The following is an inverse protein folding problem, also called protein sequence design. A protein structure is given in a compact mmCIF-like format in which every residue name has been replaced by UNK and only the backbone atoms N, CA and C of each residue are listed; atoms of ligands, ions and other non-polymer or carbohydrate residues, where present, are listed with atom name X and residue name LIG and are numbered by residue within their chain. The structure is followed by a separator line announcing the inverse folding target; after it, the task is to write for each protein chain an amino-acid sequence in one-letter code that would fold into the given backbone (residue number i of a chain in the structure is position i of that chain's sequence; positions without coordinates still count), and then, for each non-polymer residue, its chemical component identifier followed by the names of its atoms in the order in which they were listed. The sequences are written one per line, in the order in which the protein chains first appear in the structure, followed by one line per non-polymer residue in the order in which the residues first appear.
data_IF_916255281080
#
_entry.id   IF_916255281080
#
_cell.length_a   1.000
_cell.length_b   1.000
_cell.length_c   1.000
_cell.angle_alpha   90.00
_cell.angle_beta   90.00
_cell.angle_gamma   90.00
#
_symmetry.space_group_name_H-M   'P 1'
#
loop_
_entity.id
_entity.type
_entity.pdbx_description
1 polymer ?
#
# COMPACT_ATOMS: atom_id res chain seq x y z
N UNK A 1 24.25 47.26 -12.74
CA UNK A 1 22.94 46.41 -12.22
C UNK A 1 24.41 44.94 -12.88
N UNK A 2 24.48 44.45 -11.82
CA UNK A 2 24.99 43.14 -12.00
C UNK A 2 23.98 41.94 -11.99
N UNK A 3 24.10 41.27 -12.68
CA UNK A 3 23.70 39.94 -13.17
C UNK A 3 24.57 39.04 -13.08
N UNK A 4 24.26 38.53 -11.60
CA UNK A 4 24.69 37.35 -11.36
C UNK A 4 24.43 35.64 -12.38
N UNK A 5 25.65 35.58 -12.59
CA UNK A 5 25.79 34.79 -14.10
C UNK A 5 25.86 33.89 -13.08
N UNK A 6 24.65 32.52 -13.32
CA UNK A 6 24.15 31.40 -12.90
C UNK A 6 25.50 30.11 -13.23
N UNK A 7 26.13 29.51 -12.15
CA UNK A 7 27.15 29.16 -12.67
C UNK A 7 26.37 28.05 -13.43
N UNK A 8 27.42 27.43 -14.55
CA UNK A 8 27.13 26.52 -15.38
C UNK A 8 27.68 25.22 -14.72
N UNK A 9 27.50 24.87 -13.19
CA UNK A 9 27.88 23.95 -12.68
C UNK A 9 28.10 22.61 -13.71
N UNK A 10 29.10 22.36 -14.52
CA UNK A 10 29.06 20.74 -14.91
C UNK A 10 28.34 19.48 -14.49
N UNK A 11 27.45 19.07 -15.28
CA UNK A 11 26.63 18.09 -14.34
C UNK A 11 27.33 17.18 -13.83
N UNK A 12 27.26 17.07 -12.25
CA UNK A 12 28.26 15.90 -11.89
C UNK A 12 27.94 14.34 -12.44
N UNK A 13 28.74 14.04 -12.91
CA UNK A 13 29.10 12.60 -13.45
C UNK A 13 27.90 11.74 -13.43
N UNK A 14 27.25 11.45 -14.06
CA UNK A 14 26.91 9.85 -14.24
C UNK A 14 26.28 9.06 -12.70
N UNK A 15 25.52 9.59 -12.17
CA UNK A 15 25.34 8.57 -10.96
C UNK A 15 25.16 7.41 -11.97
N UNK A 16 25.66 6.23 -11.18
CA UNK A 16 25.50 4.83 -11.37
C UNK A 16 24.32 4.76 -11.23
N UNK A 17 23.26 3.29 -11.35
CA UNK A 17 22.29 2.84 -11.06
C UNK A 17 22.22 2.74 -9.45
N UNK A 18 23.51 1.74 -9.56
CA UNK A 18 23.54 1.59 -7.87
C UNK A 18 23.44 2.73 -6.71
N UNK A 19 24.33 4.14 -7.41
CA UNK A 19 24.11 5.24 -6.47
C UNK A 19 22.29 5.62 -6.67
N UNK A 20 21.72 5.91 -7.37
CA UNK A 20 20.59 6.16 -7.44
C UNK A 20 19.62 5.70 -6.83
N UNK A 21 19.66 4.09 -6.95
CA UNK A 21 19.32 3.12 -5.95
C UNK A 21 19.03 3.24 -3.93
N UNK A 22 20.49 3.57 -3.96
CA UNK A 22 20.98 3.96 -2.88
C UNK A 22 20.54 5.48 -2.48
N UNK A 23 20.10 6.38 -2.97
CA UNK A 23 19.70 7.95 -2.84
C UNK A 23 18.60 7.83 -2.48
N UNK A 24 17.49 6.69 -3.21
CA UNK A 24 16.42 6.91 -2.87
C UNK A 24 15.67 5.97 -1.84
N UNK A 25 16.60 4.93 -1.77
CA UNK A 25 16.10 4.05 -0.79
C UNK A 25 16.87 4.46 0.76
N UNK A 26 18.27 5.05 0.85
CA UNK A 26 18.07 5.87 1.81
C UNK A 26 17.50 6.03 2.98
N UNK A 27 16.75 6.61 2.96
CA UNK A 27 15.26 7.81 3.50
C UNK A 27 14.83 6.33 4.34
N UNK A 28 14.60 5.97 2.95
CA UNK A 28 13.14 4.10 3.73
C UNK A 28 14.33 3.39 4.94
N UNK A 29 15.57 3.27 4.05
CA UNK A 29 16.71 2.54 5.58
C UNK A 29 16.51 3.43 6.66
N UNK A 30 16.46 4.51 6.70
CA UNK A 30 17.21 5.46 7.94
C UNK A 30 15.70 5.67 8.56
N UNK A 31 14.36 5.39 8.00
CA UNK A 31 13.11 5.26 8.40
C UNK A 31 12.78 4.21 9.53
N UNK A 32 13.27 3.36 8.71
CA UNK A 32 12.97 1.45 9.12
C UNK A 32 13.90 1.30 10.75
N UNK A 33 15.31 1.53 10.43
CA UNK A 33 16.22 1.93 11.91
C UNK A 33 15.73 2.64 12.90
N UNK A 34 15.08 3.79 12.56
CA UNK A 34 14.98 4.82 13.74
C UNK A 34 13.48 3.94 14.11
N UNK A 35 12.27 3.88 13.52
CA UNK A 35 11.13 3.19 13.69
C UNK A 35 11.40 1.79 14.74
N UNK A 36 12.59 1.08 14.06
CA UNK A 36 12.58 -0.45 14.60
C UNK A 36 13.07 0.15 16.23
N UNK A 37 14.66 1.08 16.48
CA UNK A 37 14.70 1.37 17.80
C UNK A 37 13.47 1.67 18.55
N UNK A 38 12.80 2.92 17.80
CA UNK A 38 11.93 3.65 19.00
C UNK A 38 10.70 2.45 19.31
N UNK A 39 10.46 1.64 18.45
CA UNK A 39 9.60 0.12 18.54
C UNK A 39 9.84 -0.61 20.07
N UNK A 40 11.29 -1.22 19.74
CA UNK A 40 12.18 -2.06 20.46
C UNK A 40 12.16 -1.29 22.35
N UNK A 41 12.65 -0.14 21.77
CA UNK A 41 12.16 0.56 23.28
C UNK A 41 11.45 0.71 23.66
N UNK A 42 10.57 1.21 23.20
CA UNK A 42 8.43 1.00 23.43
C UNK A 42 8.10 -0.15 24.11
N UNK A 43 8.61 -1.37 23.50
CA UNK A 43 7.66 -2.16 23.83
C UNK A 43 8.56 -3.02 25.24
N UNK A 44 10.15 -2.70 25.41
CA UNK A 44 10.67 -2.78 26.62
C UNK A 44 11.05 -1.79 27.37
N UNK A 45 9.76 -0.65 27.23
CA UNK A 45 9.86 -0.11 28.52
C UNK A 45 9.31 -0.64 29.63
N UNK A 46 10.40 -0.35 30.84
CA UNK A 46 9.59 -1.09 32.25
C UNK A 46 8.05 -0.36 32.71
N UNK A 47 7.47 -1.20 32.95
CA UNK A 47 6.08 -1.03 33.79
C UNK A 47 5.52 0.20 32.67
N UNK A 48 5.31 0.10 31.71
CA UNK A 48 4.55 1.48 30.72
C UNK A 48 3.42 0.69 31.29
N UNK A 49 2.55 1.92 31.40
CA UNK A 49 1.00 2.11 31.79
C UNK A 49 0.34 2.60 30.31
N UNK A 50 -0.17 2.60 29.90
CA UNK A 50 -0.83 3.12 28.43
C UNK A 50 -2.21 3.76 29.61
N UNK A 51 -2.39 5.07 29.17
CA UNK A 51 -3.73 5.33 29.45
C UNK A 51 -5.11 4.38 28.67
N UNK A 52 -6.38 4.28 29.81
CA UNK A 52 -7.09 3.70 29.05
C UNK A 52 -7.88 4.04 28.23
N UNK A 53 -7.69 5.34 27.46
CA UNK A 53 -8.45 6.51 26.84
C UNK A 53 -7.76 6.17 25.03
N UNK A 54 -6.88 5.63 25.18
CA UNK A 54 -6.29 5.16 24.18
C UNK A 54 -6.89 3.92 23.15
N UNK A 55 -6.20 3.73 21.82
CA UNK A 55 -6.59 2.33 20.62
C UNK A 55 -5.86 1.24 22.11
N UNK A 56 -7.00 0.51 21.94
CA UNK A 56 -5.99 -0.82 23.06
C UNK A 56 -4.88 -1.26 22.44
N UNK A 57 -4.30 -1.53 23.65
CA UNK A 57 -2.66 -1.84 23.61
C UNK A 57 -2.59 -2.60 22.77
N UNK A 58 -3.54 -3.88 22.46
CA UNK A 58 -3.49 -5.09 21.06
C UNK A 58 -3.61 -4.38 19.51
N UNK A 59 -4.21 -3.43 19.66
CA UNK A 59 -4.80 -2.31 18.28
C UNK A 59 -3.07 -1.74 18.38
N UNK A 60 -2.41 -0.93 19.51
CA UNK A 60 -1.10 -0.28 18.68
C UNK A 60 -0.04 -2.00 18.72
N UNK A 61 -0.02 -2.95 19.11
CA UNK A 61 0.52 -3.66 18.66
C UNK A 61 0.63 -4.71 16.73
N UNK A 62 -0.73 -4.54 16.75
CA UNK A 62 -1.09 -4.55 15.13
C UNK A 62 -0.66 -3.84 14.25
N UNK A 63 -0.64 -2.66 14.66
CA UNK A 63 -0.62 -1.23 13.93
C UNK A 63 0.99 -0.89 13.92
N UNK A 64 1.40 -1.01 14.63
CA UNK A 64 3.00 -1.21 15.09
C UNK A 64 3.89 -1.90 14.04
N UNK A 65 3.58 -3.32 14.20
CA UNK A 65 4.36 -4.40 13.49
C UNK A 65 3.89 -4.57 12.44
N UNK A 66 3.16 -4.40 11.88
CA UNK A 66 2.14 -3.92 10.56
C UNK A 66 3.26 -2.99 9.80
N UNK A 67 3.61 -1.97 10.35
CA UNK A 67 3.90 -0.71 9.87
C UNK A 67 5.57 -0.73 9.95
N UNK A 68 6.07 -2.00 11.13
CA UNK A 68 7.45 -2.83 10.65
C UNK A 68 7.51 -3.05 9.52
N UNK A 69 6.81 -4.20 9.59
CA UNK A 69 6.78 -4.78 8.06
C UNK A 69 6.92 -4.17 6.82
N UNK A 70 5.87 -3.30 6.31
CA UNK A 70 6.17 -2.43 5.80
C UNK A 70 7.46 -1.51 5.39
N UNK A 71 7.91 -1.11 6.35
CA UNK A 71 9.40 -0.36 6.06
C UNK A 71 10.50 -1.30 5.77
N UNK A 72 10.34 -2.63 6.53
CA UNK A 72 11.22 -3.29 5.91
C UNK A 72 11.04 -3.81 4.50
N UNK A 73 10.21 -4.07 3.97
CA UNK A 73 9.82 -3.95 2.69
C UNK A 73 10.25 -2.97 1.81
N UNK A 74 9.95 -1.97 2.54
CA UNK A 74 10.78 -0.45 1.55
C UNK A 74 11.72 -0.07 1.47
N UNK A 75 12.42 -0.60 2.39
CA UNK A 75 14.60 -0.77 2.35
C UNK A 75 14.82 -1.06 1.14
N UNK A 76 14.22 -2.27 0.62
CA UNK A 76 14.99 -3.27 -0.42
C UNK A 76 15.95 -3.55 -0.01
N UNK A 77 16.09 -4.19 1.14
CA UNK A 77 17.38 -5.36 1.89
C UNK A 77 17.18 -6.56 1.24
N UNK A 78 15.57 -6.90 2.03
CA UNK A 78 15.13 -8.13 1.49
C UNK A 78 14.18 -8.31 -0.01
N UNK A 79 14.75 -8.68 -1.10
CA UNK A 79 13.76 -8.92 -2.18
C UNK A 79 12.56 -9.81 -2.02
N UNK A 80 12.74 -10.53 -1.70
CA UNK A 80 11.66 -11.85 -1.32
C UNK A 80 10.19 -10.99 -0.40
N UNK A 81 9.23 -11.21 -1.28
CA UNK A 81 8.10 -10.26 0.01
C UNK A 81 7.95 -11.57 1.07
N UNK A 82 7.76 -12.86 0.84
CA UNK A 82 7.19 -14.04 1.75
C UNK A 82 8.47 -14.05 2.81
N UNK A 83 9.86 -13.83 2.14
CA UNK A 83 10.93 -13.75 3.29
C UNK A 83 10.70 -12.50 4.28
N UNK A 84 10.33 -11.68 3.91
CA UNK A 84 9.91 -9.99 4.56
C UNK A 84 9.03 -10.89 5.48
N UNK A 85 7.93 -10.52 5.34
CA UNK A 85 7.04 -11.37 6.03
C UNK A 85 7.32 -12.71 6.95
N UNK A 86 8.42 -13.53 6.59
CA UNK A 86 8.93 -14.49 7.39
C UNK A 86 10.11 -13.30 8.64
N UNK A 87 10.60 -12.92 8.43
CA UNK A 87 11.30 -12.17 8.69
C UNK A 87 10.86 -11.14 9.83
N UNK A 88 9.68 -10.28 9.24
CA UNK A 88 8.76 -9.90 10.66
C UNK A 88 8.32 -10.26 11.09
N UNK A 89 8.14 -11.40 11.40
CA UNK A 89 6.82 -12.57 11.69
C UNK A 89 7.97 -12.97 13.38
N UNK A 90 8.61 -13.35 12.80
CA UNK A 90 10.24 -13.92 13.67
C UNK A 90 10.71 -12.85 14.51
N UNK A 91 11.08 -11.80 14.16
CA UNK A 91 11.48 -10.53 14.86
C UNK A 91 10.37 -10.01 15.72
N UNK A 92 8.58 -10.51 15.52
CA UNK A 92 7.77 -10.07 16.34
C UNK A 92 7.31 -10.94 17.65
N UNK A 93 7.58 -12.69 17.26
CA UNK A 93 7.48 -13.35 18.28
C UNK A 93 8.94 -13.41 19.31
N UNK A 94 10.04 -12.67 18.68
CA UNK A 94 11.30 -12.49 19.22
C UNK A 94 10.83 -11.25 20.37
N UNK A 95 10.97 -10.50 19.79
CA UNK A 95 10.42 -8.93 20.68
C UNK A 95 9.47 -9.34 21.57
N UNK A 96 8.50 -10.35 21.45
CA UNK A 96 7.47 -10.64 22.50
C UNK A 96 8.55 -11.50 23.83
N UNK A 97 8.80 -12.51 22.90
CA UNK A 97 9.72 -13.44 24.19
C UNK A 97 10.19 -12.88 24.78
N UNK A 98 11.11 -11.74 24.34
CA UNK A 98 11.94 -10.37 25.17
C UNK A 98 11.75 -9.84 26.56
N UNK A 99 10.55 -9.18 26.04
CA UNK A 99 9.87 -9.21 27.17
C UNK A 99 9.38 -9.70 28.52
N UNK A 100 9.32 -11.18 28.49
CA UNK A 100 9.44 -12.09 29.64
C UNK A 100 10.32 -11.72 30.62
N UNK A 101 11.78 -11.26 30.23
CA UNK A 101 12.87 -11.37 31.16
C UNK A 101 12.59 -10.40 32.26
N UNK A 102 12.57 -10.86 33.83
CA UNK A 102 12.04 -10.42 34.71
C UNK A 102 12.01 -8.73 34.94
N UNK A 103 13.23 -8.33 34.51
CA UNK A 103 14.13 -7.30 34.63
C UNK A 103 12.86 -6.00 34.26
N UNK A 104 12.40 -6.40 33.30
CA UNK A 104 11.09 -5.28 32.46
C UNK A 104 9.90 -5.30 33.72
N UNK A 105 9.74 -6.09 34.10
CA UNK A 105 8.50 -6.78 34.94
C UNK A 105 7.11 -6.63 34.18
N UNK A 106 7.28 -7.12 32.65
CA UNK A 106 5.87 -7.02 31.85
C UNK A 106 5.72 -8.74 31.78
N UNK A 107 4.26 -8.49 31.75
CA UNK A 107 3.51 -9.98 31.26
C UNK A 107 3.70 -10.15 29.96
N UNK A 108 3.98 -11.16 29.36
CA UNK A 108 3.93 -11.85 27.89
C UNK A 108 2.69 -12.18 27.77
N UNK A 109 1.83 -11.64 26.87
CA UNK A 109 0.72 -12.39 26.85
C UNK A 109 0.79 -12.80 25.37
N UNK A 110 -0.09 -14.26 25.07
CA UNK A 110 0.18 -14.46 24.02
C UNK A 110 -0.99 -14.18 22.78
N UNK A 111 -1.77 -13.15 23.25
CA UNK A 111 -2.15 -12.16 22.76
C UNK A 111 -2.01 -11.30 22.10
N UNK A 112 -0.55 -10.58 22.58
CA UNK A 112 0.37 -9.77 21.75
C UNK A 112 0.98 -10.17 20.76
N UNK A 113 1.38 -11.54 21.28
CA UNK A 113 1.48 -11.80 19.74
C UNK A 113 1.67 -12.42 18.98
N UNK A 114 0.11 -12.53 18.95
CA UNK A 114 -0.82 -13.33 18.14
C UNK A 114 -1.58 -11.54 17.00
N UNK A 115 -1.67 -10.50 18.24
CA UNK A 115 -1.68 -9.03 17.71
C UNK A 115 -0.57 -8.79 16.72
N UNK A 116 1.12 -8.78 16.97
CA UNK A 116 2.31 -8.90 16.59
C UNK A 116 1.51 -9.33 14.77
N UNK A 117 1.30 -10.58 15.08
CA UNK A 117 1.35 -11.77 13.88
C UNK A 117 0.38 -11.22 12.86
N UNK A 118 -1.30 -10.88 13.58
CA UNK A 118 -1.88 -10.40 12.47
C UNK A 118 -1.36 -8.78 11.65
N UNK A 119 -1.09 -7.93 12.88
CA UNK A 119 -0.61 -6.90 12.11
C UNK A 119 0.66 -7.22 10.69
N UNK A 120 1.55 -8.09 10.66
CA UNK A 120 2.82 -8.65 10.42
C UNK A 120 1.44 -9.38 8.66
N UNK A 121 1.41 -10.44 9.56
CA UNK A 121 0.14 -10.88 7.86
C UNK A 121 -1.03 -10.06 7.73
N UNK A 122 -1.31 -9.03 7.96
CA UNK A 122 -2.60 -8.05 7.30
C UNK A 122 -1.32 -7.28 6.43
N UNK A 123 -0.54 -6.81 6.53
CA UNK A 123 0.73 -6.31 5.79
C UNK A 123 1.51 -7.04 4.72
N UNK A 124 1.67 -7.95 5.05
CA UNK A 124 1.70 -9.26 3.47
C UNK A 124 1.24 -9.00 2.70
N UNK A 125 0.03 -9.24 3.22
CA UNK A 125 -1.89 -9.57 2.32
C UNK A 125 -1.38 -8.18 1.55
N UNK A 126 -1.59 -6.75 1.91
CA UNK A 126 -1.12 -5.94 1.06
C UNK A 126 0.39 -5.84 0.37
N UNK A 127 1.31 -6.77 0.32
CA UNK A 127 2.40 -6.71 -0.37
C UNK A 127 2.19 -7.73 -1.72
N UNK A 128 1.15 -8.77 -1.24
CA UNK A 128 0.81 -9.83 -2.14
C UNK A 128 -0.12 -9.36 -3.16
N UNK A 129 -1.31 -7.90 -2.49
CA UNK A 129 -2.19 -7.31 -3.01
C UNK A 129 -1.64 -6.37 -4.67
N UNK A 130 -0.54 -5.53 -3.75
CA UNK A 130 0.24 -4.33 -4.98
C UNK A 130 1.33 -5.28 -5.66
N UNK A 131 1.45 -7.08 -5.79
CA UNK A 131 1.99 -7.54 -7.32
C UNK A 131 1.82 -6.96 -8.02
N UNK A 132 2.74 -6.61 -9.29
CA UNK A 132 2.82 -6.59 -10.80
C UNK A 132 1.79 -7.21 -11.36
N UNK A 133 0.52 -6.66 -11.37
CA UNK A 133 -0.13 -7.33 -12.77
C UNK A 133 -0.50 -7.12 -14.00
N UNK A 134 -0.77 -7.80 -15.02
CA UNK A 134 -0.34 -7.47 -16.25
C UNK A 134 0.44 -7.28 -17.60
N UNK A 135 0.09 -7.10 -18.59
CA UNK A 135 1.06 -7.36 -19.25
C UNK A 135 2.33 -6.06 -19.61
N UNK A 136 3.12 -6.09 -20.49
CA UNK A 136 4.21 -5.08 -20.38
C UNK A 136 3.31 -3.78 -20.10
N UNK A 137 2.71 -3.14 -20.78
CA UNK A 137 2.17 -1.75 -20.74
C UNK A 137 1.76 -1.65 -19.30
N UNK A 138 0.86 -2.62 -18.82
CA UNK A 138 0.63 -1.90 -17.44
C UNK A 138 1.52 -2.32 -16.65
N UNK A 139 2.77 -3.35 -16.50
CA UNK A 139 3.42 -3.43 -16.06
C UNK A 139 4.67 -2.48 -15.72
N UNK A 140 4.23 -1.39 -17.34
CA UNK A 140 5.61 -0.18 -17.23
C UNK A 140 4.79 0.85 -16.77
N UNK A 141 3.20 1.30 -16.35
CA UNK A 141 3.03 2.21 -15.35
C UNK A 141 2.98 1.71 -14.49
N UNK A 142 2.63 0.51 -13.80
CA UNK A 142 3.16 0.26 -12.36
C UNK A 142 4.59 0.62 -11.77
N UNK A 143 5.27 0.50 -12.85
CA UNK A 143 6.92 0.70 -12.47
C UNK A 143 7.00 2.42 -12.82
N UNK A 144 6.16 3.35 -13.33
CA UNK A 144 6.43 4.42 -13.38
C UNK A 144 5.66 5.21 -12.01
N UNK A 145 4.50 4.29 -11.42
CA UNK A 145 3.91 4.52 -10.15
C UNK A 145 4.63 4.28 -8.84
N UNK A 146 5.71 3.19 -8.79
CA UNK A 146 6.80 2.71 -7.65
C UNK A 146 7.90 3.81 -7.93
N UNK A 147 8.26 4.25 -9.01
CA UNK A 147 9.40 4.95 -9.44
C UNK A 147 8.95 6.75 -8.83
N UNK A 148 8.08 7.00 -9.27
CA UNK A 148 7.36 8.51 -8.62
C UNK A 148 7.22 8.30 -7.10
N UNK A 149 6.83 7.16 -6.57
CA UNK A 149 6.51 7.13 -5.01
C UNK A 149 7.77 7.21 -4.48
N UNK A 150 8.62 6.57 -5.06
CA UNK A 150 9.86 6.28 -4.57
C UNK A 150 10.93 7.44 -4.64
N UNK A 151 10.96 8.63 -5.74
CA UNK A 151 11.25 9.82 -5.44
C UNK A 151 10.64 10.77 -4.63
N UNK A 152 8.93 10.54 -4.62
CA UNK A 152 8.62 11.66 -3.46
C UNK A 152 9.14 11.54 -2.16
N UNK A 153 9.22 10.23 -1.82
CA UNK A 153 9.91 10.06 -0.95
C UNK A 153 11.52 10.10 -0.31
N UNK A 154 12.16 10.24 -1.52
CA UNK A 154 13.27 10.58 -1.26
C UNK A 154 13.94 11.85 -0.47
N UNK A 155 13.05 12.65 -0.46
CA UNK A 155 12.76 13.82 -0.10
C UNK A 155 12.60 14.02 1.50
N UNK A 156 13.72 14.34 2.20
CA UNK A 156 13.65 14.65 3.50
C UNK A 156 12.44 15.40 3.90
N UNK A 157 12.25 16.69 2.77
CA UNK A 157 10.96 17.50 3.09
C UNK A 157 10.02 16.78 2.50
N UNK A 158 9.62 15.66 1.72
CA UNK A 158 8.15 14.95 2.34
C UNK A 158 8.30 14.05 3.60
N UNK A 159 9.22 13.84 4.18
CA UNK A 159 9.31 13.19 5.48
C UNK A 159 8.59 14.15 6.39
N UNK A 160 9.37 15.44 6.74
CA UNK A 160 9.26 16.33 7.55
C UNK A 160 7.76 16.76 7.77
N UNK A 161 7.34 17.04 6.41
CA UNK A 161 6.12 17.44 5.92
C UNK A 161 4.75 16.43 6.24
N UNK A 162 5.00 14.88 6.67
CA UNK A 162 4.60 14.19 6.87
C UNK A 162 4.44 13.73 8.45
N UNK A 163 5.36 14.49 9.18
CA UNK A 163 5.51 14.17 10.48
C UNK A 163 4.78 15.68 10.65
N UNK A 164 4.97 16.60 10.57
CA UNK A 164 4.73 17.96 11.25
C UNK A 164 3.32 17.96 10.51
N UNK A 165 2.24 17.48 9.60
CA UNK A 165 0.90 17.32 9.76
C UNK A 165 0.60 15.72 10.71
N UNK A 166 1.24 14.88 10.79
CA UNK A 166 0.75 13.92 12.22
C UNK A 166 1.13 15.07 13.67
N UNK A 167 2.01 15.22 13.65
CA UNK A 167 2.30 16.30 14.99
C UNK A 167 1.05 17.18 14.79
N UNK A 168 0.94 18.08 14.25
CA UNK A 168 -0.47 18.87 14.03
C UNK A 168 -2.08 18.59 14.76
N UNK A 169 -2.27 17.15 13.55
CA UNK A 169 -3.35 16.44 14.26
C UNK A 169 -3.73 16.19 15.46
N UNK A 170 -2.22 15.64 15.74
CA UNK A 170 -1.99 15.17 17.53
C UNK A 170 -2.47 15.69 18.41
N UNK A 171 -1.49 17.45 18.20
CA UNK A 171 -1.95 18.32 19.18
C UNK A 171 -3.43 18.33 19.27
N UNK A 172 -3.90 18.66 18.40
CA UNK A 172 -5.36 19.10 17.64
C UNK A 172 -6.20 18.62 18.06
N UNK A 173 -6.42 16.91 18.42
CA UNK A 173 -6.63 15.67 18.95
C UNK A 173 -6.68 16.29 20.24
N UNK A 174 -5.43 16.14 21.20
CA UNK A 174 -5.07 16.68 22.28
C UNK A 174 -5.84 17.84 22.72
N UNK A 175 -6.21 18.63 22.49
CA UNK A 175 -6.59 19.89 22.57
C UNK A 175 -8.12 19.58 22.77
N UNK A 176 -8.49 18.97 21.62
CA UNK A 176 -10.07 18.88 21.52
C UNK A 176 -10.44 17.67 22.27
N UNK A 177 -9.73 17.31 22.76
CA UNK A 177 -9.85 16.11 23.59
C UNK A 177 -10.27 16.29 25.46
N UNK A 178 -9.91 17.73 25.51
CA UNK A 178 -10.05 17.86 26.77
C UNK A 178 -11.09 19.38 26.89
N UNK A 179 -11.42 19.22 26.04
CA UNK A 179 -12.80 20.56 25.28
C UNK A 179 -13.75 20.23 25.21
N UNK A 180 -14.20 18.69 25.09
CA UNK A 180 -15.39 17.89 24.49
C UNK A 180 -15.69 17.35 25.66
N UNK A 181 -16.95 16.59 25.58
CA UNK A 181 -17.61 15.76 26.75
C UNK A 181 -17.32 14.18 26.24
N UNK A 182 -17.51 13.26 27.10
CA UNK A 182 -16.76 12.08 26.99
C UNK A 182 -17.79 11.40 25.82
N UNK A 183 -18.58 11.83 25.89
CA UNK A 183 -19.83 11.18 24.65
C UNK A 183 -19.43 11.24 23.03
N UNK A 184 -18.38 12.24 23.15
CA UNK A 184 -18.28 13.39 21.97
C UNK A 184 -16.87 12.49 21.86
N UNK A 185 -16.05 12.23 22.55
CA UNK A 185 -14.13 11.22 22.26
C UNK A 185 -14.22 10.39 21.23
N UNK A 186 -15.08 9.89 21.07
CA UNK A 186 -14.86 8.30 19.94
C UNK A 186 -15.44 8.66 18.41
N UNK A 187 -15.47 9.93 18.44
CA UNK A 187 -16.26 10.56 17.12
C UNK A 187 -14.74 11.21 16.50
N UNK A 188 -13.89 12.19 17.76
CA UNK A 188 -12.75 12.94 17.49
C UNK A 188 -11.39 11.76 17.20
N UNK A 189 -11.83 10.46 18.11
CA UNK A 189 -10.63 9.23 17.81
C UNK A 189 -11.12 8.80 16.23
N UNK A 190 -12.28 8.94 15.78
CA UNK A 190 -12.21 8.62 14.58
C UNK A 190 -11.98 9.45 13.15
N UNK A 191 -12.39 10.67 13.68
CA UNK A 191 -12.33 11.63 12.31
C UNK A 191 -10.91 12.20 12.51
N UNK A 192 -9.93 11.84 13.63
CA UNK A 192 -8.43 12.90 13.61
C UNK A 192 -7.71 12.18 12.21
N UNK A 193 -7.57 10.61 12.51
CA UNK A 193 -6.74 9.76 11.21
C UNK A 193 -7.38 9.76 10.18
N UNK A 194 -8.95 10.02 10.32
CA UNK A 194 -9.35 10.27 8.35
C UNK A 194 -8.96 11.58 8.07
N UNK A 195 -8.99 12.65 8.74
CA UNK A 195 -8.08 14.16 8.09
C UNK A 195 -6.88 13.71 8.20
N UNK A 196 -6.39 13.20 8.92
CA UNK A 196 -4.77 13.11 8.61
C UNK A 196 -4.26 12.50 7.76
N UNK A 197 -5.25 11.04 6.97
CA UNK A 197 -5.04 10.65 5.45
C UNK A 197 -5.83 11.23 4.86
N UNK A 198 -6.66 12.01 4.63
CA UNK A 198 -7.13 13.06 3.80
C UNK A 198 -6.08 14.34 3.41
N UNK A 199 -5.30 14.56 4.13
CA UNK A 199 -4.48 15.89 4.23
C UNK A 199 -3.17 15.26 3.36
N UNK A 200 -2.56 13.94 3.74
CA UNK A 200 -1.72 13.56 3.12
C UNK A 200 -2.29 12.82 2.15
N UNK A 201 -3.14 12.32 1.61
CA UNK A 201 -3.59 11.81 0.37
C UNK A 201 -3.52 13.65 -0.52
N UNK A 202 -3.98 14.46 -0.40
CA UNK A 202 -3.75 15.73 -0.81
C UNK A 202 -2.92 16.51 -1.66
N UNK A 203 -1.85 16.23 -0.50
CA UNK A 203 -0.21 16.76 -0.58
C UNK A 203 0.16 15.38 -1.63
N UNK A 204 0.15 14.09 -1.12
CA UNK A 204 0.53 12.84 -2.16
C UNK A 204 -0.13 13.14 -3.51
N UNK A 205 -1.04 13.77 -3.92
CA UNK A 205 -2.00 14.34 -5.33
C UNK A 205 -1.23 15.00 -5.48
N UNK A 206 -0.84 16.06 -4.55
CA UNK A 206 0.02 17.41 -5.54
C UNK A 206 1.38 17.34 -5.93
N UNK A 207 2.10 16.20 -5.06
CA UNK A 207 3.51 15.65 -5.28
C UNK A 207 3.42 15.19 -6.07
N UNK A 208 2.66 14.14 -6.54
CA UNK A 208 2.43 12.95 -7.59
C UNK A 208 2.59 13.87 -9.02
N UNK A 209 1.35 14.43 -9.34
CA UNK A 209 1.31 15.65 -10.16
C UNK A 209 2.69 16.37 -10.89
N UNK A 210 3.56 17.00 -9.14
CA UNK A 210 4.72 17.92 -10.03
C UNK A 210 6.05 16.60 -10.40
N UNK A 211 6.16 15.35 -10.02
CA UNK A 211 6.68 14.51 -10.32
C UNK A 211 6.30 13.89 -10.85
N UNK A 212 5.54 13.56 -11.46
CA UNK A 212 5.33 13.09 -12.73
C UNK A 212 5.21 13.90 -14.16
N UNK A 213 5.23 14.79 -14.29
CA UNK A 213 5.24 15.95 -14.70
C UNK A 213 7.01 16.50 -15.20
N UNK A 214 7.93 16.60 -13.82
CA UNK A 214 9.27 16.31 -14.21
C UNK A 214 9.47 14.84 -14.99
N UNK A 215 9.15 14.15 -14.57
CA UNK A 215 9.86 12.59 -14.86
C UNK A 215 9.32 12.62 -16.56
N UNK A 216 8.44 13.47 -17.12
CA UNK A 216 8.22 13.39 -18.16
C UNK A 216 8.88 14.38 -19.75
N UNK A 217 9.69 15.10 -18.85
CA UNK A 217 9.86 16.51 -18.82
C UNK A 217 11.41 16.05 -19.15
N UNK A 218 12.14 15.40 -17.95
CA UNK A 218 13.54 14.79 -18.04
C UNK A 218 13.75 13.13 -18.67
N UNK A 219 12.53 12.71 -18.93
CA UNK A 219 13.06 11.34 -19.91
C UNK A 219 13.89 10.52 -18.89
N UNK A 220 13.29 10.73 -17.72
CA UNK A 220 14.30 9.84 -16.45
C UNK A 220 14.55 8.28 -17.04
N UNK A 221 15.48 7.67 -16.77
CA UNK A 221 15.29 6.08 -16.75
C UNK A 221 14.91 5.28 -15.74
N UNK A 222 13.69 4.44 -15.00
CA UNK A 222 13.35 3.88 -14.29
C UNK A 222 14.01 2.91 -13.37
N UNK A 223 14.99 2.61 -13.80
CA UNK A 223 15.72 1.76 -13.30
C UNK A 223 17.03 2.73 -12.60
N UNK A 224 17.67 3.18 -12.99
CA UNK A 224 18.76 4.26 -12.38
C UNK A 224 18.17 5.99 -12.12
N UNK A 225 16.97 6.66 -11.98
CA UNK A 225 16.36 7.69 -12.45
C UNK A 225 17.58 8.92 -12.99
N UNK A 226 18.45 8.15 -14.15
CA UNK A 226 19.27 9.63 -14.84
C UNK A 226 18.08 10.01 -15.87
N UNK A 227 18.37 11.34 -16.20
CA UNK A 227 18.05 12.02 -17.44
C UNK A 227 17.90 11.58 -18.76
N UNK A 228 17.65 10.98 -19.37
CA UNK A 228 17.96 10.51 -21.42
C UNK A 228 17.51 11.44 -21.94
N UNK A 229 17.77 11.34 -23.48
CA UNK A 229 17.02 11.74 -24.87
C UNK A 229 15.68 11.44 -25.12
N UNK A 230 14.44 11.70 -25.86
CA UNK A 230 13.69 11.13 -26.13
C UNK A 230 13.92 10.42 -27.38
N UNK A 231 15.20 10.08 -28.01
CA UNK A 231 15.29 9.06 -29.11
C UNK A 231 16.48 8.01 -28.92
N UNK A 232 16.52 8.49 -27.03
CA UNK A 232 17.69 7.17 -26.95
C UNK A 232 16.90 5.48 -26.52
N UNK A 233 17.54 4.64 -27.71
CA UNK A 233 16.73 3.26 -27.30
C UNK A 233 17.40 2.50 -25.79
N UNK A 234 18.36 3.12 -24.85
CA UNK A 234 18.68 2.67 -23.80
C UNK A 234 19.50 3.95 -23.29
N UNK A 235 19.78 3.05 -21.77
CA UNK A 235 19.91 5.06 -20.91
C UNK A 235 21.38 4.60 -21.11
N UNK A 236 22.14 6.05 -21.17
CA UNK A 236 23.49 5.94 -21.43
C UNK A 236 24.26 5.80 -19.71
N UNK A 237 23.80 5.65 -18.45
CA UNK A 237 23.97 5.21 -17.32
C UNK A 237 24.00 4.00 -17.10
N UNK A 238 23.23 3.05 -17.30
CA UNK A 238 22.59 1.81 -16.60
C UNK A 238 22.62 0.98 -17.87
N UNK A 239 22.67 1.34 -18.90
CA UNK A 239 22.32 0.25 -20.45
C UNK A 239 20.94 -0.32 -20.56
N UNK A 240 20.08 0.25 -19.60
CA UNK A 240 18.75 -0.73 -19.46
C UNK A 240 17.70 -0.22 -21.04
N UNK A 241 17.24 -1.12 -21.41
CA UNK A 241 16.21 -0.70 -22.53
C UNK A 241 15.56 0.16 -22.24
N UNK A 242 15.36 1.70 -23.39
CA UNK A 242 14.10 2.51 -23.06
C UNK A 242 13.62 1.96 -23.60
N UNK A 243 12.18 2.69 -23.62
CA UNK A 243 11.01 2.33 -24.24
C UNK A 243 10.18 3.43 -24.44
N UNK A 244 9.68 4.36 -25.40
CA UNK A 244 8.92 5.94 -25.46
C UNK A 244 8.03 5.53 -24.82
N UNK A 245 7.03 4.29 -24.77
CA UNK A 245 6.04 4.65 -23.40
C UNK A 245 6.07 4.93 -22.31
N UNK A 246 7.05 4.57 -21.65
CA UNK A 246 7.53 4.59 -20.35
C UNK A 246 7.27 6.32 -20.04
N UNK A 247 7.37 6.89 -20.82
CA UNK A 247 7.31 8.65 -20.54
C UNK A 247 5.74 8.43 -21.04
N UNK A 248 4.85 8.28 -21.76
CA UNK A 248 3.87 8.63 -21.55
C UNK A 248 2.82 8.27 -21.07
N UNK A 249 1.75 8.71 -20.86
CA UNK A 249 0.75 8.63 -19.55
C UNK A 249 -0.69 7.83 -20.42
N UNK A 250 -0.58 6.66 -20.35
CA UNK A 250 -2.17 5.88 -21.12
C UNK A 250 -3.05 6.82 -20.14
N UNK A 251 -4.35 7.13 -21.44
CA UNK A 251 -5.55 8.08 -21.34
C UNK A 251 -6.45 7.26 -20.11
N UNK A 252 -6.82 7.92 -19.13
CA UNK A 252 -7.48 7.69 -17.49
C UNK A 252 -8.42 6.78 -18.46
N UNK A 253 -8.88 5.62 -17.50
CA UNK A 253 -10.64 5.23 -18.04
C UNK A 253 -11.24 5.88 -17.95
N UNK A 254 -12.71 6.05 -18.63
CA UNK A 254 -13.80 6.82 -18.37
C UNK A 254 -14.41 6.44 -17.02
N UNK A 255 -15.08 7.48 -16.75
CA UNK A 255 -15.83 7.70 -15.65
C UNK A 255 -17.12 6.01 -15.19
N UNK A 256 -17.52 6.01 -16.14
CA UNK A 256 -18.54 4.98 -16.63
C UNK A 256 -17.70 4.18 -16.36
N UNK A 257 -16.54 3.21 -16.83
CA UNK A 257 -15.83 2.60 -16.66
C UNK A 257 -15.41 2.17 -15.47
N UNK A 258 -14.62 3.08 -14.90
CA UNK A 258 -13.84 3.16 -13.45
C UNK A 258 -15.28 2.93 -12.36
N UNK A 259 -16.17 3.87 -12.67
CA UNK A 259 -17.63 3.32 -11.51
C UNK A 259 -18.15 1.72 -11.88
N UNK A 260 -17.94 1.19 -12.84
CA UNK A 260 -18.37 -0.52 -12.60
C UNK A 260 -16.94 -0.92 -12.66
N UNK A 261 -16.09 -0.79 -12.62
CA UNK A 261 -14.96 -1.58 -12.32
C UNK A 261 -15.03 -1.80 -10.71
N UNK A 262 -14.70 -0.78 -9.72
CA UNK A 262 -14.69 -0.14 -8.72
C UNK A 262 -16.35 -0.54 -7.72
N UNK A 263 -17.30 0.35 -8.03
CA UNK A 263 -18.27 -0.41 -7.46
C UNK A 263 -18.68 -1.55 -7.44
N UNK A 264 -18.72 -2.50 -8.56
CA UNK A 264 -19.40 -3.63 -8.08
C UNK A 264 -18.48 -4.64 -7.38
N UNK A 265 -16.67 -4.77 -7.05
CA UNK A 265 -15.46 -5.07 -6.57
C UNK A 265 -16.24 -4.80 -4.77
N UNK A 266 -16.59 -3.31 -4.68
CA UNK A 266 -17.33 -2.83 -3.41
C UNK A 266 -18.42 -3.18 -2.68
N UNK A 267 -19.57 -3.28 -3.68
CA UNK A 267 -20.44 -3.82 -3.33
C UNK A 267 -20.37 -5.53 -2.83
N UNK A 268 -19.72 -6.02 -3.68
CA UNK A 268 -19.63 -7.89 -3.63
C UNK A 268 -18.60 -7.73 -2.18
N UNK A 269 -17.42 -7.09 -2.06
CA UNK A 269 -16.99 -6.39 -0.74
C UNK A 269 -17.88 -6.29 0.61
N UNK A 270 -18.53 -5.31 0.45
CA UNK A 270 -19.63 -4.96 1.39
C UNK A 270 -20.69 -6.05 1.67
N UNK A 271 -21.12 -6.58 0.91
CA UNK A 271 -21.86 -8.17 1.02
C UNK A 271 -21.57 -9.33 1.62
N UNK A 272 -19.82 -9.35 1.26
CA UNK A 272 -18.84 -10.25 1.56
C UNK A 272 -19.26 -10.14 3.24
N UNK A 273 -19.40 -9.04 4.11
CA UNK A 273 -18.76 -8.69 5.36
C UNK A 273 -20.46 -9.21 6.29
N UNK A 274 -21.45 -9.02 5.86
CA UNK A 274 -22.42 -9.76 6.50
C UNK A 274 -22.64 -11.04 6.08
N UNK A 275 -22.49 -11.51 4.78
CA UNK A 275 -23.23 -12.74 4.51
C UNK A 275 -22.43 -13.85 4.64
N UNK A 276 -21.47 -14.44 5.41
CA UNK A 276 -21.17 -15.33 6.79
C UNK A 276 -22.28 -15.65 7.84
N UNK A 277 -22.55 -14.46 8.03
CA UNK A 277 -23.03 -14.20 8.93
C UNK A 277 -24.86 -14.30 9.17
N UNK A 278 -24.89 -14.18 8.19
CA UNK A 278 -25.95 -14.19 7.59
C UNK A 278 -26.70 -15.90 6.85
N UNK A 279 -25.79 -15.99 6.15
CA UNK A 279 -25.62 -17.78 6.29
C UNK A 279 -25.42 -18.98 7.15
N UNK A 280 -25.04 -18.60 8.03
CA UNK A 280 -24.20 -19.11 9.52
C UNK A 280 -25.75 -19.24 10.31
N UNK A 281 -26.17 -17.73 10.54
CA UNK A 281 -28.03 -17.52 11.31
C UNK A 281 -28.81 -18.66 9.63
N UNK A 282 -28.91 -18.35 8.73
CA UNK A 282 -30.19 -19.19 7.95
C UNK A 282 -30.02 -20.83 8.77
N UNK A 283 -28.87 -21.40 8.47
CA UNK A 283 -27.63 -22.51 8.43
C UNK A 283 -28.63 -22.99 10.04
N UNK A 284 -28.03 -21.77 10.65
CA UNK A 284 -28.67 -22.39 12.28
C UNK A 284 -30.18 -22.83 12.20
N UNK A 285 -30.80 -21.87 11.59
CA UNK A 285 -32.74 -21.78 11.61
C UNK A 285 -33.23 -23.05 10.92
N UNK A 286 -32.16 -23.14 9.87
CA UNK A 286 -32.44 -24.65 8.73
C UNK A 286 -32.30 -25.75 9.50
N UNK A 287 -31.10 -25.70 10.11
CA UNK A 287 -31.29 -26.74 11.11
C UNK A 287 -31.83 -27.01 12.62
N UNK A 288 -32.33 -26.26 12.73
CA UNK A 288 -33.54 -25.96 14.06
C UNK A 288 -34.51 -26.27 13.58
N UNK A 289 -35.15 -25.85 12.38
CA UNK A 289 -36.15 -26.10 11.83
C UNK A 289 -36.12 -27.67 11.19
N UNK A 290 -35.18 -28.54 10.43
CA UNK A 290 -35.05 -29.73 9.90
C UNK A 290 -35.36 -30.90 11.07
N UNK A 291 -34.27 -30.70 12.25
CA UNK A 291 -33.66 -32.15 12.86
C UNK A 291 -34.06 -32.00 14.34
N UNK A 292 -35.11 -30.84 15.05
CA UNK A 292 -35.37 -30.52 15.92
C UNK A 292 -34.85 -30.85 17.34
N UNK A 293 -33.16 -31.00 17.06
CA UNK A 293 -32.12 -31.18 17.94
C UNK A 293 -31.13 -30.23 17.85
N UNK A 294 -30.45 -29.65 19.07
CA UNK A 294 -29.34 -28.75 19.27
C UNK A 294 -28.12 -28.72 18.84
N UNK A 295 -27.65 -28.09 17.39
CA UNK A 295 -26.45 -28.30 16.81
C UNK A 295 -25.43 -28.58 17.40
N UNK A 296 -24.37 -29.09 16.41
CA UNK A 296 -22.99 -29.68 16.51
C UNK A 296 -22.14 -29.40 17.39
N UNK A 297 -21.49 -29.95 18.64
CA UNK A 297 -20.81 -29.15 19.81
C UNK A 297 -19.61 -28.79 19.28
N UNK A 298 -18.93 -28.97 17.92
CA UNK A 298 -17.49 -28.47 17.13
C UNK A 298 -17.65 -27.35 17.02
N UNK A 299 -18.80 -26.84 16.33
CA UNK A 299 -18.55 -25.50 16.01
C UNK A 299 -19.30 -24.54 17.09
N UNK A 300 -19.89 -24.98 18.10
CA UNK A 300 -20.01 -24.18 18.80
C UNK A 300 -18.47 -24.02 19.65
N UNK A 301 -17.62 -24.34 19.47
CA UNK A 301 -16.17 -24.60 20.37
C UNK A 301 -15.49 -23.55 19.70
N UNK A 302 -15.67 -22.99 18.62
CA UNK A 302 -14.82 -21.91 18.18
C UNK A 302 -15.19 -20.57 18.15
N UNK A 303 -17.14 -20.24 17.58
CA UNK A 303 -18.08 -19.85 18.31
C UNK A 303 -17.93 -19.13 19.49
N UNK A 304 -17.78 -19.94 20.40
CA UNK A 304 -17.59 -19.44 22.09
C UNK A 304 -16.25 -18.91 22.48
N UNK A 305 -15.74 -19.63 21.63
CA UNK A 305 -14.23 -19.53 21.61
C UNK A 305 -14.07 -17.75 21.33
N UNK A 306 -14.48 -17.44 20.08
CA UNK A 306 -14.34 -16.09 19.35
C UNK A 306 -15.18 -14.58 20.53
N UNK A 307 -16.74 -16.00 20.46
CA UNK A 307 -17.60 -14.54 21.57
C UNK A 307 -17.07 -14.44 23.22
N UNK A 308 -16.44 -15.52 23.78
CA UNK A 308 -15.54 -15.08 24.45
C UNK A 308 -14.59 -14.81 24.74
N UNK A 309 -13.59 -14.10 23.62
CA UNK A 309 -12.42 -13.53 23.51
C UNK A 309 -12.39 -12.09 23.82
N UNK A 310 -11.68 -11.32 25.21
CA UNK A 310 -11.54 -10.15 24.94
C UNK A 310 -11.83 -9.31 24.06
N UNK A 311 -12.71 -8.17 24.59
CA UNK A 311 -13.01 -6.96 23.50
C UNK A 311 -11.87 -6.90 22.22
N UNK A 312 -10.77 -6.67 23.27
CA UNK A 312 -9.42 -6.17 22.63
C UNK A 312 -9.21 -7.15 21.62
N UNK A 313 -9.31 -8.33 21.32
CA UNK A 313 -8.88 -9.28 20.51
C UNK A 313 -9.84 -9.32 19.75
N UNK A 314 -11.08 -9.59 19.89
CA UNK A 314 -12.44 -9.07 18.87
C UNK A 314 -11.64 -7.98 17.57
N UNK A 315 -11.79 -6.55 18.19
CA UNK A 315 -11.22 -5.95 17.81
C UNK A 315 -10.40 -6.13 16.98
N UNK A 316 -8.95 -6.72 16.73
CA UNK A 316 -7.98 -6.58 16.28
C UNK A 316 -8.09 -8.07 15.26
N UNK A 317 -8.73 -8.46 15.47
CA UNK A 317 -9.39 -9.23 14.32
C UNK A 317 -10.36 -8.90 13.14
N UNK A 318 -11.24 -8.31 13.53
CA UNK A 318 -11.82 -7.74 13.19
C UNK A 318 -11.41 -6.62 12.39
N UNK A 319 -10.67 -5.57 12.58
CA UNK A 319 -9.63 -4.95 11.83
C UNK A 319 -8.71 -5.68 10.78
N UNK A 320 -8.10 -6.96 11.30
CA UNK A 320 -7.59 -7.48 10.36
C UNK A 320 -7.80 -8.12 9.22
N UNK A 321 -9.59 -8.87 9.85
CA UNK A 321 -10.44 -9.20 8.24
C UNK A 321 -10.73 -8.49 7.09
N UNK A 322 -11.18 -7.40 7.55
CA UNK A 322 -11.56 -6.01 6.90
C UNK A 322 -10.76 -5.19 6.07
N UNK A 323 -9.03 -5.47 6.66
CA UNK A 323 -8.14 -5.13 6.04
C UNK A 323 -7.15 -6.11 5.29
N UNK A 324 -8.01 -7.48 4.96
CA UNK A 324 -7.29 -8.49 3.84
C UNK A 324 -8.84 -8.27 2.93
N UNK A 325 -9.88 -7.70 3.44
CA UNK A 325 -11.13 -7.83 2.17
C UNK A 325 -10.77 -6.71 1.68
N UNK A 326 -10.25 -5.40 2.20
CA UNK A 326 -10.30 -4.67 1.54
C UNK A 326 -9.16 -4.49 0.67
N UNK A 327 -7.68 -5.32 1.10
CA UNK A 327 -6.58 -5.44 0.17
C UNK A 327 -7.37 -6.37 -1.04
N UNK A 328 -7.60 -7.54 -1.23
CA UNK A 328 -9.17 -8.55 -1.91
C UNK A 328 -9.61 -7.70 -2.92
N UNK A 329 -10.12 -6.43 -2.84
CA UNK A 329 -10.93 -5.88 -3.59
C UNK A 329 -9.93 -4.92 -4.16
N UNK A 330 -9.40 -4.36 -3.47
CA UNK A 330 -8.28 -3.68 -4.58
C UNK A 330 -7.76 -5.00 -5.33
N UNK A 331 -7.12 -5.89 -4.95
CA UNK A 331 -6.25 -6.65 -5.99
C UNK A 331 -7.41 -7.01 -6.79
N UNK A 332 -8.56 -7.09 -7.14
CA UNK A 332 -9.66 -7.46 -7.95
C UNK A 332 -9.97 -6.19 -9.03
N UNK A 333 -9.64 -5.01 -8.26
CA UNK A 333 -9.80 -3.72 -9.04
C UNK A 333 -8.81 -3.18 -9.94
N UNK A 334 -7.12 -3.79 -9.34
CA UNK A 334 -6.02 -3.57 -9.76
C UNK A 334 -6.02 -4.54 -11.43
N UNK A 335 -6.66 -5.89 -10.95
CA UNK A 335 -6.74 -6.86 -12.31
C UNK A 335 -7.40 -6.40 -13.50
N UNK A 336 -8.63 -5.61 -12.67
CA UNK A 336 -9.74 -4.92 -13.79
C UNK A 336 -8.87 -4.24 -14.55
N UNK A 337 -8.53 -3.26 -14.03
CA UNK A 337 -7.73 -1.79 -14.24
C UNK A 337 -6.47 -2.62 -15.57
N UNK A 338 -5.74 -3.41 -15.11
CA UNK A 338 -4.83 -4.02 -15.86
C UNK A 338 -4.91 -4.86 -16.95
N UNK A 339 -5.98 -5.40 -16.89
CA UNK A 339 -7.07 -5.86 -18.11
C UNK A 339 -7.26 -4.82 -19.24
N UNK A 340 -7.46 -3.76 -18.37
CA UNK A 340 -8.16 -2.50 -19.39
C UNK A 340 -6.65 -2.21 -19.70
N UNK A 341 -5.84 -1.67 -19.61
CA UNK A 341 -4.60 -1.32 -20.17
C UNK A 341 -4.14 -2.20 -21.29
N UNK A 342 -4.42 -3.64 -20.88
CA UNK A 342 -3.64 -4.83 -21.03
C UNK A 342 -4.29 -4.57 -22.89
N UNK A 343 -5.74 -4.46 -22.63
CA UNK A 343 -6.28 -4.31 -24.03
C UNK A 343 -6.10 -3.51 -25.16
N UNK A 344 -5.36 -2.33 -25.43
CA UNK A 344 -4.77 -1.40 -25.77
C UNK A 344 -3.59 -2.45 -27.29
N UNK A 345 -3.17 -3.51 -26.68
CA UNK A 345 -2.58 -4.48 -27.51
C UNK A 345 -3.76 -5.20 -28.44
N UNK A 346 -4.63 -5.23 -27.97
CA UNK A 346 -5.74 -6.09 -29.02
C UNK A 346 -6.78 -4.69 -30.12
N UNK A 347 -7.25 -5.73 -30.75
CA UNK A 347 -8.50 -4.78 -31.85
C UNK A 347 -9.41 -4.50 -31.24
N UNK A 348 -9.67 -3.53 -30.99
CA UNK A 348 -11.15 -3.43 -29.89
C UNK A 348 -12.20 -4.20 -30.62
N UNK A 349 -12.96 -3.71 -31.98
CA UNK A 349 -13.75 -4.55 -32.79
C UNK A 349 -13.54 -6.69 -32.42
N UNK A 350 -12.55 -6.75 -33.11
CA UNK A 350 -12.59 -8.61 -33.38
C UNK A 350 -11.37 -9.00 -31.96
N UNK A 351 -10.90 -8.25 -31.43
CA UNK A 351 -10.14 -8.80 -30.48
C UNK A 351 -8.62 -9.33 -31.17
N UNK A 352 -8.44 -9.60 -32.19
CA UNK A 352 -6.93 -9.77 -32.69
C UNK A 352 -5.54 -8.44 -32.47
N UNK A 353 -4.67 -9.57 -31.89
CA UNK A 353 -3.59 -8.51 -31.67
C UNK A 353 -2.74 -7.99 -32.28
N UNK A 354 -2.63 -6.86 -32.14
CA UNK A 354 -1.94 -5.41 -32.98
C UNK A 354 -0.89 -5.35 -32.72
N UNK A 355 -0.03 -6.24 -32.22
CA UNK A 355 1.23 -6.42 -32.05
C UNK A 355 2.10 -6.66 -33.64
N UNK A 356 1.40 -7.61 -34.12
CA UNK A 356 2.22 -7.73 -36.22
C UNK A 356 1.47 -6.66 -36.89
N UNK A 357 0.58 -6.11 -36.50
CA UNK A 357 -0.52 -5.13 -37.45
C UNK A 357 0.63 -3.81 -37.82
N UNK A 358 0.77 -3.54 -39.28
CA UNK A 358 1.60 -2.60 -40.06
C UNK A 358 0.86 -1.18 -39.49
N UNK A 359 1.96 -0.15 -39.20
CA UNK A 359 1.50 0.83 -37.80
C UNK A 359 2.17 1.96 -39.22
N UNK A 360 1.58 3.09 -39.80
CA UNK A 360 2.24 3.85 -40.86
C UNK A 360 1.43 5.72 -40.07
N UNK A 361 2.30 6.23 -39.54
CA UNK A 361 2.19 7.66 -38.97
C UNK A 361 1.19 7.49 -37.46
N UNK A 362 1.35 6.79 -36.83
CA UNK A 362 0.92 6.27 -35.39
C UNK A 362 -0.92 5.93 -35.81
N UNK A 363 -1.17 5.34 -36.94
CA UNK A 363 -2.44 5.01 -37.46
C UNK A 363 -1.96 3.51 -37.46
N UNK A 364 -2.96 2.30 -37.10
CA UNK A 364 -2.89 0.89 -37.63
C UNK A 364 -3.99 0.53 -38.25
N UNK A 365 -4.29 -0.07 -39.21
CA UNK A 365 -5.38 -1.09 -38.79
C UNK A 365 -5.64 -2.42 -38.50
N UNK A 366 -6.18 -3.07 -37.88
CA UNK A 366 -6.53 -4.38 -37.84
C UNK A 366 -6.20 -5.42 -38.80
N UNK A 367 -5.22 -6.17 -38.86
CA UNK A 367 -5.06 -7.26 -40.23
C UNK A 367 -6.67 -8.16 -40.30
N UNK A 368 -7.10 -8.31 -39.19
CA UNK A 368 -8.43 -8.61 -38.94
C UNK A 368 -9.71 -8.50 -39.66
N UNK A 369 -9.78 -7.23 -38.98
CA UNK A 369 -11.42 -6.50 -39.45
C UNK A 369 -10.87 -5.23 -40.15
N UNK A 370 -9.90 -4.49 -40.42
CA UNK A 370 -9.67 -3.14 -40.94
C UNK A 370 -10.32 -2.57 -39.59
N UNK A 371 -10.30 -2.57 -38.14
CA UNK A 371 -10.89 -1.54 -37.49
C UNK A 371 -9.41 -0.38 -36.94
N UNK A 372 -9.46 0.89 -37.77
CA UNK A 372 -8.50 1.87 -37.34
C UNK A 372 -8.37 1.73 -36.02
N UNK A 373 -6.74 1.77 -35.33
CA UNK A 373 -6.29 1.94 -34.00
C UNK A 373 -5.24 3.05 -34.21
N UNK A 374 -5.37 3.72 -33.21
CA UNK A 374 -4.62 4.68 -33.00
C UNK A 374 -3.12 4.19 -32.13
N UNK A 375 -2.38 3.90 -32.61
CA UNK A 375 -0.65 3.64 -32.15
C UNK A 375 -0.30 4.75 -31.08
N UNK A 376 -0.88 4.85 -30.44
CA UNK A 376 0.25 5.78 -29.24
C UNK A 376 1.45 6.24 -29.18
N UNK A 377 1.83 6.92 -30.60
CA UNK A 377 2.95 7.05 -31.18
C UNK A 377 4.62 6.64 -30.11
N UNK A 378 5.45 5.79 -29.90
CA UNK A 378 6.43 5.52 -28.89
C UNK A 378 5.52 3.84 -27.98
N UNK A 379 5.21 2.92 -28.86
CA UNK A 379 4.91 1.56 -28.08
C UNK A 379 5.60 0.20 -28.53
#
# INVERSE_FOLDING_TARGET
MMTTARSTDTPEPLRTPAAWRRIVRRPWRIAFILYAIALTLATHWPKLTLPPTGPSDKTTHLISFGMLTFLLWRTGWVRSRILTVIIALSWSQLDELSQSFEILGRDVTWLDALANALGVLLVGTWLWTLRPVGMAPNRLRLARHAFIFDVIFASVRTWMMLIAAGVSIAIATAITWKLIDDGAKPTVMLLSPALLLFIIALLMHRWWKRTAAQLVRDYNCFACGTPNDVAATQCRSCATPLRADQWTEPPPPTRRWFGRAICMPMVIGLAIIPAPFLALAGLVKLYEWTLDTPVFPSMRGVTRWIMSAPEPVQNIIDLALLGVLIAGIVRIVRRRLARHYDQSVRCRSCGHDLRGASIDNNAGHCAECGEPFDVIAGG
#
